data_IF_909754858332
#
_entry.id   IF_909754858332
#
_cell.length_a   1.000
_cell.length_b   1.000
_cell.length_c   1.000
_cell.angle_alpha   90.00
_cell.angle_beta   90.00
_cell.angle_gamma   90.00
#
_symmetry.space_group_name_H-M   'P 1'
#
loop_
_entity.id
_entity.type
_entity.pdbx_description
1 polymer ?
#
# COMPACT_ATOMS: atom_id res chain seq x y z
N UNK A 1 -7.35 -14.96 -7.39
CA UNK A 1 -6.50 -13.63 -7.32
C UNK A 1 -5.97 -13.58 -5.56
N UNK A 2 -4.02 -12.65 -5.97
CA UNK A 2 -3.95 -13.18 -4.18
C UNK A 2 -3.85 -12.32 -3.64
N UNK A 3 -4.09 -11.78 -2.18
CA UNK A 3 -4.46 -10.26 -1.05
C UNK A 3 -2.74 -10.12 -1.03
N UNK A 4 -3.23 -8.63 -1.25
CA UNK A 4 -1.70 -7.89 -0.78
C UNK A 4 -1.58 -7.10 0.56
N UNK A 5 -0.62 -6.64 0.73
CA UNK A 5 -0.37 -5.97 1.56
C UNK A 5 -0.02 -4.89 1.44
N UNK A 6 0.13 -3.62 1.69
CA UNK A 6 0.88 -2.08 1.25
C UNK A 6 1.76 -1.48 2.69
N UNK A 7 2.43 -1.31 2.96
CA UNK A 7 2.80 0.15 3.58
C UNK A 7 3.18 1.45 2.87
N UNK A 8 2.69 2.34 3.02
CA UNK A 8 2.66 3.14 2.34
C UNK A 8 4.04 4.16 2.30
N UNK A 9 4.72 4.51 1.55
CA UNK A 9 5.80 5.33 1.16
C UNK A 9 6.29 6.55 2.56
N UNK A 10 7.17 5.80 3.33
CA UNK A 10 7.64 7.03 4.07
C UNK A 10 7.89 8.07 3.50
N UNK A 11 8.02 9.32 4.47
CA UNK A 11 9.52 10.44 4.02
C UNK A 11 11.02 9.95 3.72
N UNK A 12 10.93 10.26 2.48
CA UNK A 12 12.25 10.52 1.81
C UNK A 12 12.61 8.83 0.99
N UNK A 13 11.37 7.96 0.84
CA UNK A 13 10.99 6.64 -0.32
C UNK A 13 9.73 7.16 -0.88
N UNK A 14 9.95 6.99 -2.17
CA UNK A 14 9.00 6.83 -2.78
C UNK A 14 7.94 5.78 -3.23
N UNK A 15 8.52 4.63 -3.16
CA UNK A 15 8.44 3.22 -3.41
C UNK A 15 7.80 2.23 -2.06
N UNK A 16 6.39 2.22 -2.66
CA UNK A 16 5.53 1.44 -1.41
C UNK A 16 6.20 0.13 -1.10
N UNK A 17 6.13 -0.40 0.37
CA UNK A 17 6.38 -1.99 0.24
C UNK A 17 4.97 -2.80 0.02
N UNK A 18 5.28 -3.64 -1.04
CA UNK A 18 3.85 -4.96 -0.70
C UNK A 18 4.58 -6.08 -0.37
N UNK A 19 3.77 -6.67 0.14
CA UNK A 19 3.36 -8.08 0.73
C UNK A 19 2.56 -8.82 0.17
N UNK A 20 2.96 -9.85 -0.03
CA UNK A 20 1.95 -10.96 -0.23
C UNK A 20 0.89 -11.84 1.08
N UNK A 21 0.25 -12.44 1.13
CA UNK A 21 -1.14 -13.03 2.37
C UNK A 21 0.27 -13.78 2.65
N UNK A 22 0.89 -14.65 1.94
CA UNK A 22 1.88 -15.27 3.24
C UNK A 22 2.86 -14.48 3.80
N UNK A 23 3.43 -13.65 2.86
CA UNK A 23 4.33 -12.86 3.98
C UNK A 23 3.74 -12.04 5.39
N UNK A 24 2.66 -11.49 4.57
CA UNK A 24 1.80 -10.89 6.30
C UNK A 24 1.37 -11.62 6.87
N UNK A 25 1.00 -12.63 6.69
CA UNK A 25 1.14 -14.22 7.95
C UNK A 25 2.03 -14.11 8.74
N UNK A 26 3.52 -14.24 8.06
CA UNK A 26 4.30 -14.24 8.71
C UNK A 26 4.57 -13.46 9.43
N UNK A 27 4.52 -12.22 8.91
CA UNK A 27 4.69 -10.53 9.71
C UNK A 27 3.56 -10.23 10.93
N UNK A 28 2.41 -10.86 10.92
CA UNK A 28 1.72 -11.21 11.98
C UNK A 28 2.16 -12.14 13.04
N UNK A 29 2.58 -13.37 12.82
CA UNK A 29 3.39 -13.74 13.77
C UNK A 29 4.92 -13.92 14.34
N UNK A 30 5.56 -12.61 13.78
CA UNK A 30 6.84 -12.22 14.06
C UNK A 30 7.46 -13.33 13.38
N UNK A 31 7.56 -14.20 12.48
CA UNK A 31 8.30 -14.81 11.70
C UNK A 31 9.35 -14.18 10.86
N UNK A 32 9.07 -13.08 10.79
CA UNK A 32 10.01 -11.65 9.70
C UNK A 32 10.23 -10.80 10.56
N UNK A 33 10.81 -9.93 9.59
CA UNK A 33 11.46 -8.39 9.73
C UNK A 33 9.97 -7.34 10.16
N UNK A 34 9.17 -7.84 10.02
CA UNK A 34 8.23 -6.60 9.06
C UNK A 34 6.78 -6.61 10.17
N UNK A 35 6.78 -5.61 10.00
CA UNK A 35 5.50 -5.30 11.16
C UNK A 35 4.11 -4.69 10.50
N UNK A 36 3.23 -6.01 10.83
CA UNK A 36 2.08 -5.89 10.09
C UNK A 36 1.59 -5.03 10.36
N UNK A 37 1.24 -4.01 11.34
CA UNK A 37 0.59 -3.23 11.79
C UNK A 37 1.18 -2.08 10.31
N UNK A 38 2.06 -2.14 10.07
CA UNK A 38 2.37 -0.68 8.97
C UNK A 38 1.96 -0.77 7.65
N UNK A 39 1.23 -2.32 7.16
CA UNK A 39 0.64 -2.78 6.37
C UNK A 39 -0.97 -1.97 6.17
N UNK A 40 -1.45 -1.37 6.96
CA UNK A 40 -2.63 -0.86 6.27
C UNK A 40 -3.50 -0.99 5.08
N UNK A 41 -2.98 -0.76 4.01
CA UNK A 41 -3.69 -0.80 2.88
C UNK A 41 -3.93 -2.39 2.30
N UNK A 42 -4.74 -2.96 1.74
CA UNK A 42 -5.28 -3.57 1.31
C UNK A 42 -5.80 -4.71 0.06
N UNK A 43 -5.39 -5.22 -0.58
CA UNK A 43 -6.10 -5.12 -2.16
C UNK A 43 -5.68 -6.20 -2.38
N UNK A 44 -6.79 -7.03 -4.04
CA UNK A 44 -7.24 -8.13 -4.16
C UNK A 44 -6.13 -7.71 -6.06
N UNK A 45 -4.97 -8.69 -6.31
CA UNK A 45 -4.78 -8.26 -7.66
C UNK A 45 -4.20 -9.94 -8.03
N UNK A 46 -3.94 -9.79 -9.28
CA UNK A 46 -3.11 -11.18 -10.08
C UNK A 46 -1.97 -10.72 -9.79
N UNK A 47 -1.19 -9.86 -9.68
CA UNK A 47 0.35 -9.53 -9.44
C UNK A 47 0.24 -8.64 -8.82
N UNK A 48 2.32 -8.77 -8.14
CA UNK A 48 2.20 -7.16 -7.35
C UNK A 48 2.32 -6.35 -8.26
N UNK A 49 2.36 -6.77 -9.54
CA UNK A 49 2.24 -4.92 -10.47
C UNK A 49 0.72 -4.28 -10.43
N UNK A 50 -0.15 -5.40 -10.45
CA UNK A 50 -1.52 -4.85 -10.11
C UNK A 50 -1.60 -4.08 -9.37
N UNK A 51 -1.64 -5.16 -7.67
CA UNK A 51 -1.30 -4.21 -6.68
C UNK A 51 -0.68 -2.83 -6.56
N UNK A 52 0.31 -2.41 -7.19
CA UNK A 52 1.20 -1.13 -7.11
C UNK A 52 0.18 -0.53 -7.64
N UNK A 53 -0.37 -0.50 -8.89
CA UNK A 53 -1.27 0.29 -9.74
C UNK A 53 -2.22 0.66 -9.07
N UNK A 54 -3.15 -0.49 -8.36
CA UNK A 54 -4.27 -0.08 -7.35
C UNK A 54 -3.64 0.97 -6.37
N UNK A 55 -2.71 0.67 -5.77
CA UNK A 55 -2.17 1.63 -4.89
C UNK A 55 -2.33 3.14 -5.18
N UNK A 56 -1.18 3.31 -6.31
CA UNK A 56 -0.88 4.68 -7.03
C UNK A 56 -2.23 5.04 -7.37
N UNK A 57 -3.13 4.05 -8.13
CA UNK A 57 -4.52 5.63 -8.32
C UNK A 57 -4.90 5.86 -7.04
N UNK A 58 -5.59 5.02 -5.81
CA UNK A 58 -5.89 5.11 -5.25
C UNK A 58 -5.39 6.54 -4.33
N UNK A 59 -4.44 6.51 -4.39
CA UNK A 59 -3.49 7.44 -3.69
C UNK A 59 -3.23 8.60 -4.30
N UNK A 60 -2.80 8.72 -5.96
CA UNK A 60 -3.21 9.65 -7.00
C UNK A 60 -4.58 10.55 -6.38
N UNK A 61 -5.20 9.57 -6.29
CA UNK A 61 -6.90 10.45 -6.45
C UNK A 61 -7.59 11.06 -4.86
N UNK A 62 -7.08 10.38 -4.13
CA UNK A 62 -6.79 11.50 -2.94
C UNK A 62 -5.99 12.82 -2.88
N UNK A 63 -4.38 12.74 -3.57
CA UNK A 63 -3.79 13.78 -3.45
C UNK A 63 -4.49 14.47 -4.39
N UNK A 64 -4.73 14.24 -5.33
CA UNK A 64 -5.40 14.98 -6.26
C UNK A 64 -6.95 16.14 -5.42
N UNK A 65 -7.42 15.25 -5.03
CA UNK A 65 -9.14 15.46 -4.51
C UNK A 65 -8.28 16.42 -3.58
N UNK A 66 -7.39 16.19 -2.82
CA UNK A 66 -6.68 17.46 -1.61
C UNK A 66 -6.17 18.55 -2.12
N UNK A 67 -5.20 18.55 -3.00
CA UNK A 67 -4.62 19.69 -3.94
C UNK A 67 -6.15 20.33 -4.71
N UNK A 68 -6.93 20.40 -5.17
CA UNK A 68 -8.33 20.61 -5.81
C UNK A 68 -9.32 21.28 -5.15
N UNK A 69 -9.38 21.02 -3.63
CA UNK A 69 -9.97 21.65 -2.50
C UNK A 69 -8.63 22.44 -1.80
N UNK A 70 -7.64 22.41 -1.66
CA UNK A 70 -6.36 23.64 -1.46
C UNK A 70 -6.44 25.14 -2.58
N UNK A 71 -6.66 24.68 -3.14
CA UNK A 71 -6.46 25.86 -4.48
C UNK A 71 -7.98 25.84 -5.27
N UNK A 72 -9.52 25.68 -4.75
CA UNK A 72 -10.51 26.00 -4.83
C UNK A 72 -10.62 27.20 -4.17
N UNK A 73 -10.77 28.60 -5.39
CA UNK A 73 -11.43 29.55 -4.96
C UNK A 73 -12.32 29.83 -3.81
#
# INVERSE_FOLDING_TARGET
>A
MTSYYIRTATCGTNTPHIIDEEAMHQAEHGMNCLNADEFMYHCEAENIHDAEEQYWEEFSRMAFDYEAEKYHP
#
